data_IF_781384864638
#
_entry.id   IF_781384864638
#
_cell.length_a   1.000
_cell.length_b   1.000
_cell.length_c   1.000
_cell.angle_alpha   90.00
_cell.angle_beta   90.00
_cell.angle_gamma   90.00
#
_symmetry.space_group_name_H-M   'P 1'
#
loop_
_entity.id
_entity.type
_entity.pdbx_description
1 polymer ?
#
# COMPACT_ATOMS: atom_id res chain seq x y z
N UNK A 1 -5.15 -37.63 -7.65
CA UNK A 1 -6.67 -37.38 -8.13
C UNK A 1 -7.57 -37.63 -6.85
N UNK A 2 -8.10 -36.46 -6.10
CA UNK A 2 -8.51 -36.15 -5.15
C UNK A 2 -10.32 -36.73 -5.52
N UNK A 3 -10.72 -37.51 -4.83
CA UNK A 3 -12.10 -38.70 -4.95
C UNK A 3 -13.17 -37.30 -4.60
N UNK A 4 -13.79 -37.57 -5.75
CA UNK A 4 -14.82 -36.59 -5.61
C UNK A 4 -15.52 -36.59 -4.30
N UNK A 5 -17.21 -35.55 -4.54
CA UNK A 5 -17.89 -35.86 -2.93
C UNK A 5 -18.63 -37.18 -2.94
N UNK A 6 -18.61 -38.11 -1.69
CA UNK A 6 -19.16 -39.13 -1.39
C UNK A 6 -20.87 -38.71 -1.60
N UNK A 7 -21.18 -39.81 -2.35
CA UNK A 7 -22.80 -40.05 -2.29
C UNK A 7 -23.99 -40.24 -1.34
N UNK A 8 -23.01 -40.51 0.26
CA UNK A 8 -23.53 -40.48 1.35
C UNK A 8 -24.62 -39.24 1.72
N UNK A 9 -25.39 -38.80 2.17
CA UNK A 9 -26.16 -37.54 2.87
C UNK A 9 -24.91 -36.86 3.71
N UNK A 10 -24.56 -37.42 4.69
CA UNK A 10 -24.10 -38.04 6.09
C UNK A 10 -22.48 -37.36 5.61
N UNK A 11 -21.68 -38.18 5.02
CA UNK A 11 -20.39 -38.23 4.35
C UNK A 11 -20.64 -36.97 3.83
N UNK A 12 -21.13 -36.31 3.16
CA UNK A 12 -21.03 -35.14 1.95
C UNK A 12 -20.95 -34.28 2.70
N UNK A 13 -21.78 -33.96 3.86
CA UNK A 13 -21.49 -32.91 4.87
C UNK A 13 -20.05 -32.58 5.65
N UNK A 14 -19.56 -34.04 6.30
CA UNK A 14 -18.06 -34.07 6.52
C UNK A 14 -17.28 -33.33 4.90
N UNK A 15 -17.41 -33.66 4.23
CA UNK A 15 -16.49 -33.54 2.98
C UNK A 15 -16.56 -32.06 2.67
N UNK A 16 -17.32 -31.63 2.66
CA UNK A 16 -17.93 -30.00 2.24
C UNK A 16 -16.91 -29.02 3.86
N UNK A 17 -17.29 -29.78 5.09
CA UNK A 17 -16.73 -29.02 6.16
C UNK A 17 -15.04 -29.42 5.88
N UNK A 18 -14.77 -30.11 5.38
CA UNK A 18 -13.18 -30.66 5.01
C UNK A 18 -12.70 -29.76 4.48
N UNK A 19 -13.57 -29.92 2.96
CA UNK A 19 -12.61 -29.07 2.19
C UNK A 19 -12.76 -27.62 2.09
N UNK A 20 -13.79 -26.65 3.25
CA UNK A 20 -13.93 -25.53 3.50
C UNK A 20 -12.97 -25.47 4.24
N UNK A 21 -12.28 -26.44 5.63
CA UNK A 21 -11.32 -25.79 6.14
C UNK A 21 -9.57 -25.80 5.97
N UNK A 22 -9.56 -27.12 4.99
CA UNK A 22 -8.45 -27.18 3.91
C UNK A 22 -8.42 -25.58 3.10
N UNK A 23 -9.18 -25.04 2.75
CA UNK A 23 -9.67 -23.96 2.11
C UNK A 23 -8.87 -23.10 3.01
N UNK A 24 -9.69 -22.62 3.94
CA UNK A 24 -8.96 -21.41 4.69
C UNK A 24 -7.99 -21.97 5.94
N UNK A 25 -7.23 -23.01 6.11
CA UNK A 25 -6.05 -23.20 6.09
C UNK A 25 -4.99 -22.85 5.22
N UNK A 26 -5.30 -22.77 3.69
CA UNK A 26 -4.60 -22.35 2.58
C UNK A 26 -4.37 -21.12 2.63
N UNK A 27 -5.53 -20.15 2.93
CA UNK A 27 -5.67 -18.54 3.39
C UNK A 27 -4.83 -18.43 4.44
N UNK A 28 -4.98 -18.97 5.06
CA UNK A 28 -3.95 -18.12 6.70
C UNK A 28 -2.87 -18.62 6.55
N UNK A 29 -2.34 -19.77 6.21
CA UNK A 29 -1.26 -19.87 5.82
C UNK A 29 -0.53 -18.74 4.49
N UNK A 30 -1.45 -18.58 3.56
CA UNK A 30 -0.99 -17.68 2.67
C UNK A 30 -0.50 -16.09 3.51
N UNK A 31 -1.26 -15.70 4.28
CA UNK A 31 -1.25 -14.66 5.09
C UNK A 31 -0.27 -14.51 6.09
N UNK A 32 -0.09 -15.87 6.94
CA UNK A 32 0.69 -15.66 7.84
C UNK A 32 2.39 -15.36 7.36
N UNK A 33 2.60 -15.63 5.94
CA UNK A 33 3.60 -15.87 5.44
C UNK A 33 4.63 -17.26 5.55
N UNK A 34 3.83 -17.92 6.45
CA UNK A 34 4.92 -19.23 6.75
C UNK A 34 4.80 -20.48 5.89
N UNK A 35 4.23 -20.00 4.06
CA UNK A 35 4.71 -20.98 3.29
C UNK A 35 5.87 -20.07 2.47
N UNK A 36 7.13 -20.76 2.62
CA UNK A 36 8.25 -20.86 1.54
C UNK A 36 7.92 -22.09 0.41
N UNK A 37 7.29 -21.58 -0.55
CA UNK A 37 6.53 -22.03 -1.63
C UNK A 37 6.98 -20.66 -2.84
N UNK A 38 7.29 -20.90 -3.88
CA UNK A 38 7.85 -20.13 -4.82
C UNK A 38 6.47 -19.11 -5.03
N UNK A 39 5.48 -18.76 -4.49
CA UNK A 39 4.34 -17.97 -4.61
C UNK A 39 4.27 -17.51 -3.66
N UNK A 40 4.96 -17.52 -2.84
CA UNK A 40 5.28 -16.43 -1.46
C UNK A 40 4.26 -15.13 -1.57
N UNK A 41 3.35 -14.54 -1.45
CA UNK A 41 2.84 -13.07 -1.52
C UNK A 41 3.70 -12.22 -0.83
N UNK A 42 4.47 -12.65 0.19
CA UNK A 42 5.49 -11.58 1.25
C UNK A 42 6.07 -11.72 -0.84
N UNK A 43 6.94 -11.85 -0.99
CA UNK A 43 7.97 -12.00 -2.03
C UNK A 43 7.59 -11.22 -3.11
N UNK A 44 6.30 -11.76 -3.78
CA UNK A 44 5.21 -10.53 -4.82
C UNK A 44 5.13 -9.41 -4.47
N UNK A 45 4.53 -9.17 -3.10
CA UNK A 45 4.33 -8.04 -2.55
C UNK A 45 5.32 -7.14 -2.38
N UNK A 46 6.58 -7.64 -2.31
CA UNK A 46 8.07 -6.99 -1.58
C UNK A 46 8.37 -6.60 -3.23
N UNK A 47 7.87 -6.68 -3.76
CA UNK A 47 8.89 -6.04 -5.14
C UNK A 47 8.32 -4.55 -5.59
N UNK A 48 6.32 -4.50 -5.28
CA UNK A 48 5.42 -3.34 -5.60
C UNK A 48 5.76 -2.50 -4.21
N UNK A 49 6.05 -3.20 -2.84
CA UNK A 49 6.48 -2.19 -1.70
C UNK A 49 7.35 -1.22 -1.71
N UNK A 50 8.62 -2.05 -2.56
CA UNK A 50 9.47 -1.47 -3.08
C UNK A 50 9.66 -0.15 -4.05
N UNK A 51 8.89 -0.88 -5.30
CA UNK A 51 8.56 0.45 -6.28
C UNK A 51 8.03 1.96 -5.57
N UNK A 52 7.10 1.15 -4.85
CA UNK A 52 6.63 2.30 -3.57
C UNK A 52 7.44 3.46 -3.24
N UNK A 53 8.40 2.10 -2.62
CA UNK A 53 9.18 3.27 -1.40
C UNK A 53 10.32 3.96 -2.21
N UNK A 54 10.67 3.43 -3.40
CA UNK A 54 11.68 4.24 -4.36
C UNK A 54 10.69 5.31 -5.18
N UNK A 55 9.21 5.43 -5.49
CA UNK A 55 8.84 6.79 -5.58
C UNK A 55 8.63 7.66 -4.39
N UNK A 56 8.57 7.57 -3.44
CA UNK A 56 7.91 8.09 -2.41
C UNK A 56 10.14 8.68 -2.12
N UNK A 57 11.18 8.10 -2.36
CA UNK A 57 12.20 8.31 -2.11
C UNK A 57 12.23 9.53 -3.03
N UNK A 58 12.29 9.37 -4.70
CA UNK A 58 12.36 10.32 -5.48
C UNK A 58 11.55 11.45 -5.53
N UNK A 59 10.33 11.34 -4.12
CA UNK A 59 9.63 12.54 -3.86
C UNK A 59 10.24 13.91 -3.69
N UNK A 60 11.54 13.44 -2.59
CA UNK A 60 11.99 14.30 -1.46
C UNK A 60 12.72 15.46 -2.03
N UNK A 61 13.26 15.22 -3.50
CA UNK A 61 13.64 16.19 -4.18
C UNK A 61 12.20 17.79 -4.40
N UNK A 62 11.43 16.84 -4.95
CA UNK A 62 10.19 17.64 -5.43
C UNK A 62 9.80 18.34 -3.94
N UNK A 63 9.43 17.86 -2.55
CA UNK A 63 9.26 18.36 -1.55
C UNK A 63 10.02 19.82 -1.33
N UNK A 64 11.17 19.46 -1.27
CA UNK A 64 12.15 21.23 -1.48
C UNK A 64 11.42 22.32 -2.42
N UNK A 65 11.51 21.74 -3.39
CA UNK A 65 10.63 22.39 -4.37
C UNK A 65 9.55 23.48 -4.18
N UNK A 66 8.53 22.29 -3.37
CA UNK A 66 7.15 23.00 -3.25
C UNK A 66 7.25 23.65 -1.72
N UNK A 67 8.40 23.41 -0.98
CA UNK A 67 8.41 24.20 0.62
C UNK A 67 9.11 25.40 -0.34
N UNK A 68 10.25 25.77 -1.31
CA UNK A 68 10.65 27.00 -1.66
C UNK A 68 9.36 27.36 -2.07
N UNK A 69 8.82 26.97 -2.99
CA UNK A 69 7.33 28.06 -3.87
C UNK A 69 6.24 28.23 -2.71
N UNK A 70 5.89 27.85 -1.46
CA UNK A 70 4.91 28.14 -0.75
C UNK A 70 5.35 29.16 0.07
N UNK A 71 6.50 29.04 0.45
CA UNK A 71 7.55 30.55 1.48
C UNK A 71 7.66 31.43 0.42
N UNK A 72 8.12 31.29 -0.49
CA UNK A 72 7.88 32.59 -1.23
C UNK A 72 6.50 32.98 -2.06
N UNK A 73 5.80 32.79 -1.90
CA UNK A 73 4.33 32.85 -1.95
C UNK A 73 3.61 33.70 -0.78
N UNK A 74 3.78 32.89 0.33
CA UNK A 74 4.05 33.50 1.69
C UNK A 74 4.03 34.24 2.15
N UNK A 75 5.64 34.70 2.02
CA UNK A 75 6.36 36.52 1.88
C UNK A 75 5.63 37.02 1.43
N UNK A 76 5.78 37.37 -0.15
CA UNK A 76 4.98 37.88 -0.91
C UNK A 76 3.78 38.09 -0.95
N UNK A 77 2.63 37.57 -0.02
CA UNK A 77 1.34 37.96 0.81
C UNK A 77 1.69 38.63 2.10
N UNK A 78 2.49 38.40 3.19
CA UNK A 78 2.70 39.00 4.04
C UNK A 78 3.97 39.85 4.32
N UNK A 79 4.28 40.04 3.08
CA UNK A 79 5.79 41.30 3.53
C UNK A 79 4.89 42.30 4.02
N UNK A 80 6.08 42.90 4.85
CA UNK A 80 6.09 44.09 5.63
C UNK A 80 5.01 44.29 6.92
N UNK A 81 4.05 42.91 7.09
CA UNK A 81 3.25 42.25 8.28
C UNK A 81 3.97 41.91 9.30
N UNK A 82 5.49 40.87 9.56
CA UNK A 82 5.99 40.68 10.30
C UNK A 82 7.26 40.72 10.64
N UNK A 83 7.21 40.59 12.54
CA UNK A 83 8.16 40.95 12.82
C UNK A 83 9.17 39.93 12.77
N UNK A 84 10.47 39.74 12.82
CA UNK A 84 11.39 39.49 12.24
C UNK A 84 11.50 37.65 13.14
N UNK A 85 11.34 36.80 13.23
CA UNK A 85 12.17 34.96 14.00
C UNK A 85 10.77 34.33 14.76
N UNK A 86 9.82 34.42 14.03
CA UNK A 86 8.29 33.16 13.96
C UNK A 86 8.90 32.61 12.83
N UNK A 87 8.93 31.41 12.85
CA UNK A 87 8.42 30.39 11.73
C UNK A 87 7.17 30.21 12.04
N UNK A 88 6.27 30.73 10.64
CA UNK A 88 5.01 30.69 11.01
C UNK A 88 4.71 29.29 10.32
N UNK A 89 4.38 28.45 11.55
CA UNK A 89 3.84 27.13 11.13
C UNK A 89 2.51 26.79 10.24
N UNK A 90 1.87 27.36 10.30
CA UNK A 90 0.89 27.99 8.87
C UNK A 90 1.25 27.56 7.16
N UNK A 91 2.96 27.67 7.18
CA UNK A 91 3.32 27.74 5.83
C UNK A 91 3.67 25.99 5.93
N UNK A 92 4.48 25.34 6.82
CA UNK A 92 4.52 23.92 7.13
C UNK A 92 3.53 22.52 7.13
N UNK A 93 2.41 23.11 7.70
CA UNK A 93 0.75 23.19 7.64
C UNK A 93 0.34 22.73 5.95
N UNK A 94 0.25 24.07 5.08
CA UNK A 94 -0.07 24.19 3.86
C UNK A 94 1.17 23.18 3.25
N UNK A 95 2.37 22.87 3.53
CA UNK A 95 3.21 22.39 2.25
C UNK A 95 3.14 20.66 2.71
N UNK A 96 2.99 20.43 4.09
CA UNK A 96 2.31 18.83 4.48
C UNK A 96 1.13 18.31 3.83
N UNK A 97 0.18 19.23 3.65
CA UNK A 97 -1.04 19.53 3.03
C UNK A 97 -0.92 19.11 1.14
N UNK A 98 -0.21 19.44 0.72
CA UNK A 98 0.32 19.44 -0.97
C UNK A 98 0.75 18.18 -0.94
N UNK A 99 1.79 17.91 -0.15
CA UNK A 99 2.88 16.66 -0.73
C UNK A 99 1.68 15.55 -0.60
N UNK A 100 0.91 15.20 0.86
CA UNK A 100 -0.25 14.63 1.11
C UNK A 100 -1.26 14.16 -0.06
N UNK A 101 -1.74 15.26 -0.79
CA UNK A 101 -2.74 15.16 -2.05
C UNK A 101 -2.20 14.83 -2.97
N UNK A 102 -0.89 15.29 -3.21
CA UNK A 102 0.39 14.69 -4.31
C UNK A 102 0.60 13.14 -4.28
N UNK A 103 0.51 12.66 -3.45
CA UNK A 103 0.91 10.97 -2.96
C UNK A 103 -0.58 10.02 -3.17
N UNK A 104 -1.73 10.95 -2.93
CA UNK A 104 -2.31 10.30 -2.92
C UNK A 104 -3.28 9.30 -3.77
N UNK A 105 -2.96 9.95 -5.44
CA UNK A 105 -3.03 9.50 -6.84
C UNK A 105 -2.14 8.11 -6.76
N UNK A 106 -0.64 8.14 -6.50
CA UNK A 106 0.03 6.81 -6.71
C UNK A 106 0.00 5.65 -5.93
N UNK A 107 -0.64 6.28 -4.41
CA UNK A 107 -1.11 5.71 -3.51
C UNK A 107 -1.97 4.59 -3.78
N UNK A 108 -3.31 5.30 -4.09
CA UNK A 108 -3.90 4.29 -5.08
C UNK A 108 -3.64 3.20 -5.87
N UNK A 109 -3.21 4.23 -7.02
CA UNK A 109 -2.28 3.21 -7.73
C UNK A 109 -1.85 1.92 -7.52
N UNK A 110 -0.89 2.28 -6.18
CA UNK A 110 0.45 1.09 -5.78
C UNK A 110 -0.91 -0.11 -5.11
N UNK A 111 -2.28 0.19 -4.93
CA UNK A 111 -3.27 -0.77 -3.91
C UNK A 111 -3.61 -1.33 -5.28
N UNK A 112 -3.82 -0.63 -6.30
CA UNK A 112 -4.60 -1.71 -7.75
C UNK A 112 -3.71 -2.74 -8.00
N UNK A 113 -1.87 -2.27 -8.40
CA UNK A 113 -1.33 -2.78 -8.61
C UNK A 113 -0.80 -3.70 -7.92
N UNK A 114 -1.12 -4.00 -6.03
CA UNK A 114 -0.82 -5.46 -5.38
C UNK A 114 -2.22 -6.05 -5.54
N UNK A 115 -3.49 -5.64 -5.55
CA UNK A 115 -4.77 -6.52 -6.11
C UNK A 115 -4.64 -7.14 -7.12
N UNK A 116 -3.96 -6.79 -8.60
CA UNK A 116 -4.08 -7.27 -9.32
C UNK A 116 -2.59 -8.16 -9.31
N UNK A 117 -1.67 -8.23 -8.78
CA UNK A 117 -0.40 -9.02 -8.52
C UNK A 117 -1.33 -10.80 -8.55
N UNK A 118 -1.00 -11.50 -10.22
CA UNK A 118 -1.36 -12.59 -10.12
C UNK A 118 -0.35 -13.74 -9.75
N UNK A 119 -0.61 -14.68 -9.13
CA UNK A 119 0.56 -15.78 -8.54
C UNK A 119 0.82 -16.32 -10.17
N UNK A 120 1.97 -16.53 -10.64
CA UNK A 120 2.73 -16.88 -11.93
C UNK A 120 1.90 -18.65 -12.23
N UNK A 121 0.36 -19.04 -12.46
CA UNK A 121 0.43 -20.53 -12.56
C UNK A 121 1.01 -21.11 -13.60
N UNK A 122 2.07 -22.23 -12.74
CA UNK A 122 2.51 -23.21 -13.52
C UNK A 122 1.17 -23.95 -13.49
#
# INVERSE_FOLDING_TARGET
MESGPPLDPLQRKIYLIDTLMKFNSKISQLSNGEVVIQENLFILLRSDFKKWKDHLDGTKESFHQTVQEVVKEYDLKHRRRELPGFSNYSVFEIVVQKLVEELKGPAIDAVKSIRDCRPATG
#
